data_IF_670813319766
#
_entry.id   IF_670813319766
#
_cell.length_a   1.000
_cell.length_b   1.000
_cell.length_c   1.000
_cell.angle_alpha   90.00
_cell.angle_beta   90.00
_cell.angle_gamma   90.00
#
_symmetry.space_group_name_H-M   'P 1'
#
loop_
_entity.id
_entity.type
_entity.pdbx_description
1 polymer ?
#
# COMPACT_ATOMS: atom_id res chain seq x y z
N UNK A 1 -4.53 -1.48 -7.14
CA UNK A 1 -3.53 -1.07 -7.42
C UNK A 1 -2.98 -0.24 -6.38
N UNK A 2 -2.86 -0.81 -5.22
CA UNK A 2 -1.27 -0.18 -4.62
C UNK A 2 -0.42 -2.15 -4.62
N UNK A 3 -0.85 -3.38 -4.80
CA UNK A 3 0.03 -4.62 -5.05
C UNK A 3 0.57 -4.18 -6.75
N UNK A 4 -0.14 -3.21 -7.52
CA UNK A 4 0.70 -2.82 -8.66
C UNK A 4 1.89 -2.26 -8.72
N UNK A 5 1.48 -0.91 -7.54
CA UNK A 5 2.50 -0.03 -7.60
C UNK A 5 3.59 -0.34 -6.91
N UNK A 6 3.62 -1.53 -6.15
CA UNK A 6 4.56 -2.22 -5.17
C UNK A 6 5.61 -3.03 -5.80
N UNK A 7 5.18 -3.65 -7.06
CA UNK A 7 5.72 -4.57 -8.13
C UNK A 7 6.07 -3.72 -9.17
N UNK A 8 5.91 -2.33 -9.36
CA UNK A 8 6.47 -1.30 -10.28
C UNK A 8 7.82 -0.69 -9.56
N UNK A 9 7.62 -0.35 -8.26
CA UNK A 9 9.11 -0.10 -7.33
C UNK A 9 10.08 -1.15 -7.36
N UNK A 10 9.52 -2.28 -6.78
CA UNK A 10 10.22 -3.57 -7.40
C UNK A 10 11.52 -3.44 -8.54
N UNK A 11 10.26 -3.56 -9.41
CA UNK A 11 10.98 -3.79 -11.14
C UNK A 11 12.15 -2.52 -11.21
N UNK A 12 11.74 -1.37 -10.59
CA UNK A 12 12.30 0.15 -11.12
C UNK A 12 13.79 -0.53 -10.26
N UNK A 13 13.55 -0.96 -8.67
CA UNK A 13 14.89 -1.35 -8.17
C UNK A 13 15.59 -2.18 -8.54
N UNK A 14 15.23 -3.22 -9.11
CA UNK A 14 16.21 -4.62 -9.81
C UNK A 14 16.67 -3.73 -11.24
N UNK A 15 15.75 -3.31 -12.13
CA UNK A 15 16.37 -2.62 -13.08
C UNK A 15 17.41 -1.35 -13.08
N UNK A 16 17.53 -0.77 -11.77
CA UNK A 16 18.52 0.23 -11.62
C UNK A 16 19.74 -0.46 -11.03
N UNK A 17 19.51 -1.82 -10.48
CA UNK A 17 21.05 -2.62 -10.00
C UNK A 17 21.45 -2.91 -11.12
N UNK A 18 20.92 -3.75 -12.17
CA UNK A 18 21.44 -4.65 -13.31
C UNK A 18 20.28 -3.94 -14.45
N UNK A 19 20.90 -3.36 -15.55
CA UNK A 19 19.74 -2.88 -16.68
C UNK A 19 20.01 -3.99 -17.70
N UNK A 20 20.25 -4.94 -17.13
CA UNK A 20 20.31 -6.29 -18.06
C UNK A 20 18.76 -6.99 -17.56
N UNK A 21 18.81 -7.00 -16.61
CA UNK A 21 17.73 -7.93 -16.01
C UNK A 21 16.16 -7.44 -16.63
N UNK A 22 15.90 -8.98 -17.03
CA UNK A 22 14.24 -8.68 -17.61
C UNK A 22 13.34 -9.02 -16.57
N UNK A 23 12.51 -7.95 -16.06
CA UNK A 23 11.73 -7.67 -14.83
C UNK A 23 10.48 -7.64 -15.89
N UNK A 24 8.87 -8.67 -15.81
CA UNK A 24 7.77 -8.92 -16.26
C UNK A 24 6.67 -8.58 -14.63
N UNK A 25 6.05 -7.57 -15.04
CA UNK A 25 5.04 -7.54 -14.13
C UNK A 25 3.61 -8.50 -14.82
N UNK A 26 3.67 -9.41 -14.27
CA UNK A 26 2.04 -10.06 -14.65
C UNK A 26 0.55 -9.72 -13.48
N UNK A 27 -0.13 -9.13 -14.19
CA UNK A 27 -1.68 -9.61 -13.48
C UNK A 27 -2.38 -11.00 -13.24
N UNK A 28 -1.89 -11.35 -11.71
CA UNK A 28 -2.11 -13.08 -12.00
C UNK A 28 -3.76 -12.87 -12.16
N UNK A 29 -4.80 -12.37 -11.77
CA UNK A 29 -5.94 -12.22 -12.13
C UNK A 29 -6.87 -12.11 -13.31
N UNK A 30 -5.81 -10.90 -14.17
CA UNK A 30 -6.18 -11.05 -15.44
C UNK A 30 -5.62 -11.87 -16.50
N UNK A 31 -4.18 -12.58 -15.46
CA UNK A 31 -3.67 -13.65 -16.77
C UNK A 31 -4.10 -15.38 -15.83
N UNK A 32 -4.64 -15.44 -15.37
CA UNK A 32 -5.54 -16.81 -15.15
C UNK A 32 -6.72 -16.47 -14.75
N UNK A 33 -7.76 -15.79 -15.38
CA UNK A 33 -9.23 -15.65 -15.49
C UNK A 33 -9.41 -14.38 -16.35
N UNK A 34 -9.07 -13.99 -17.40
CA UNK A 34 -8.92 -13.04 -18.28
C UNK A 34 -10.23 -12.16 -18.87
N UNK A 35 -11.32 -13.78 -19.07
CA UNK A 35 -12.58 -13.20 -19.59
C UNK A 35 -13.34 -12.77 -18.12
N UNK A 36 -13.04 -12.79 -16.92
CA UNK A 36 -13.65 -12.45 -15.64
C UNK A 36 -13.17 -11.48 -15.36
N UNK A 37 -11.79 -10.89 -15.58
CA UNK A 37 -10.82 -10.66 -14.34
C UNK A 37 -11.41 -9.22 -14.08
N UNK A 38 -12.34 -8.35 -15.22
CA UNK A 38 -13.31 -7.34 -15.36
C UNK A 38 -14.75 -7.01 -13.94
N UNK A 39 -15.00 -8.13 -14.09
CA UNK A 39 -15.88 -8.91 -13.08
C UNK A 39 -15.46 -8.97 -11.55
N UNK A 40 -14.55 -9.76 -11.08
CA UNK A 40 -13.91 -10.08 -10.05
C UNK A 40 -13.37 -8.83 -9.29
N UNK A 41 -12.84 -7.87 -10.20
CA UNK A 41 -12.28 -6.71 -9.41
C UNK A 41 -13.21 -5.59 -9.27
N UNK A 42 -14.42 -5.45 -9.90
CA UNK A 42 -15.65 -5.00 -9.98
C UNK A 42 -16.53 -5.46 -8.72
N UNK A 43 -16.14 -6.87 -8.63
CA UNK A 43 -16.73 -7.88 -6.86
C UNK A 43 -15.97 -7.28 -6.41
N UNK A 44 -14.95 -7.43 -6.28
CA UNK A 44 -14.48 -6.73 -4.73
C UNK A 44 -14.01 -5.40 -4.34
N UNK A 45 -14.37 -4.68 -5.49
CA UNK A 45 -14.17 -2.85 -4.76
C UNK A 45 -15.93 -2.94 -4.53
N UNK A 46 -16.71 -3.19 -5.14
CA UNK A 46 -18.20 -3.04 -4.58
C UNK A 46 -18.51 -3.96 -3.45
N UNK A 47 -17.56 -5.04 -2.98
CA UNK A 47 -17.56 -5.64 -1.65
C UNK A 47 -17.06 -4.73 -0.65
N UNK A 48 -15.90 -4.43 -1.11
CA UNK A 48 -15.09 -3.66 0.08
C UNK A 48 -15.50 -1.99 0.43
N UNK A 49 -16.18 -1.66 -1.02
CA UNK A 49 -16.66 -0.56 -0.45
C UNK A 49 -18.13 -0.29 -0.23
N UNK A 50 -18.54 -1.32 -0.10
CA UNK A 50 -20.47 -1.02 0.10
C UNK A 50 -20.58 -2.06 1.18
N UNK A 51 -19.84 -3.19 1.36
CA UNK A 51 -20.21 -4.15 1.88
C UNK A 51 -19.18 -5.13 2.58
N UNK A 52 -18.56 -3.89 3.47
CA UNK A 52 -17.04 -4.10 4.29
C UNK A 52 -17.10 -5.03 5.36
N UNK A 53 -18.46 -4.89 6.39
CA UNK A 53 -18.61 -5.92 7.46
C UNK A 53 -18.99 -7.51 6.66
N UNK A 54 -19.63 -7.40 5.69
CA UNK A 54 -19.04 -8.88 5.10
C UNK A 54 -18.26 -9.46 4.28
N UNK A 55 -17.21 -8.42 3.76
CA UNK A 55 -15.71 -9.07 3.61
C UNK A 55 -14.88 -9.26 5.07
N UNK A 56 -14.97 -8.52 5.49
CA UNK A 56 -14.32 -8.38 7.06
C UNK A 56 -14.69 -10.40 7.64
N UNK A 57 -15.98 -10.31 7.40
CA UNK A 57 -16.12 -11.91 7.96
C UNK A 57 -16.13 -13.01 6.84
N UNK A 58 -15.94 -12.77 5.67
CA UNK A 58 -15.39 -13.78 4.50
C UNK A 58 -14.09 -14.03 4.84
N UNK A 59 -13.24 -13.02 5.18
CA UNK A 59 -11.92 -13.08 5.44
C UNK A 59 -11.53 -13.77 6.75
N UNK A 60 -12.29 -13.66 8.10
CA UNK A 60 -12.13 -14.30 9.24
C UNK A 60 -12.65 -15.96 8.90
N UNK A 61 -13.71 -16.35 8.02
CA UNK A 61 -14.23 -17.66 7.86
C UNK A 61 -13.01 -18.17 6.84
N UNK A 62 -12.17 -17.90 5.95
CA UNK A 62 -11.48 -17.84 5.13
C UNK A 62 -10.28 -18.88 5.08
N UNK A 63 -9.90 -18.15 6.38
CA UNK A 63 -8.66 -19.24 7.48
C UNK A 63 -8.75 -20.37 7.72
N UNK A 64 -9.78 -20.65 7.28
CA UNK A 64 -10.05 -22.03 7.97
C UNK A 64 -10.46 -23.32 7.41
N UNK A 65 -10.68 -23.13 6.03
CA UNK A 65 -10.83 -24.32 4.83
C UNK A 65 -9.61 -24.54 4.00
N UNK A 66 -9.79 -26.46 4.24
CA UNK A 66 -8.97 -27.03 3.51
C UNK A 66 -8.90 -26.53 2.23
N UNK A 67 -8.06 -26.40 1.47
CA UNK A 67 -7.21 -26.68 0.37
C UNK A 67 -7.56 -27.49 -0.95
N UNK A 68 -8.87 -27.62 -1.05
CA UNK A 68 -9.68 -27.93 -2.48
C UNK A 68 -9.67 -26.33 -3.23
N UNK A 69 -8.23 -25.89 -4.08
CA UNK A 69 -8.46 -25.44 -4.77
C UNK A 69 -9.47 -25.58 -6.11
N UNK A 70 -10.41 -25.54 -6.35
CA UNK A 70 -10.98 -25.75 -7.44
C UNK A 70 -10.03 -25.45 -8.74
N UNK A 71 -10.38 -26.16 -9.62
CA UNK A 71 -9.33 -26.50 -10.79
C UNK A 71 -7.86 -26.07 -10.74
N UNK A 72 -7.11 -26.66 -9.95
CA UNK A 72 -6.08 -27.13 -9.26
C UNK A 72 -5.20 -27.58 -10.39
N UNK A 73 -5.90 -28.03 -11.10
CA UNK A 73 -4.91 -29.09 -12.53
C UNK A 73 -4.95 -27.44 -13.92
N UNK A 74 -5.69 -27.08 -14.01
CA UNK A 74 -5.87 -25.43 -14.65
C UNK A 74 -4.51 -24.67 -14.58
N UNK A 75 -4.72 -24.57 -13.18
CA UNK A 75 -4.10 -23.57 -12.57
C UNK A 75 -2.41 -23.72 -12.57
N UNK A 76 -2.42 -24.87 -12.40
CA UNK A 76 -0.94 -25.56 -12.00
C UNK A 76 -0.41 -25.82 -13.77
N UNK A 77 -1.19 -26.14 -15.19
CA UNK A 77 -0.53 -25.68 -16.37
C UNK A 77 -0.42 -24.19 -16.74
N UNK A 78 -1.70 -23.32 -16.39
CA UNK A 78 -1.43 -22.15 -16.51
C UNK A 78 0.20 -21.29 -15.38
N UNK A 79 0.24 -21.46 -15.09
CA UNK A 79 1.36 -21.46 -13.98
C UNK A 79 2.50 -21.74 -15.02
N UNK A 80 3.03 -23.08 -15.50
CA UNK A 80 3.47 -23.61 -16.38
C UNK A 80 4.28 -22.52 -17.48
N UNK A 81 3.13 -22.83 -18.14
CA UNK A 81 3.04 -21.83 -19.62
C UNK A 81 3.59 -19.95 -19.36
N UNK A 82 3.44 -20.03 -18.04
CA UNK A 82 4.06 -18.56 -18.01
C UNK A 82 5.42 -18.49 -17.44
N UNK A 83 5.75 -19.22 -16.43
CA UNK A 83 7.41 -19.65 -16.52
C UNK A 83 8.03 -20.25 -17.34
N UNK A 84 7.97 -20.79 -18.95
CA UNK A 84 8.37 -21.21 -19.59
C UNK A 84 8.12 -20.19 -20.42
N UNK A 85 7.06 -18.94 -21.03
CA UNK A 85 7.38 -17.91 -21.27
C UNK A 85 7.89 -16.94 -21.38
N UNK A 86 8.39 -16.78 -20.29
CA UNK A 86 9.31 -15.81 -20.00
C UNK A 86 10.78 -16.51 -18.97
N UNK A 87 11.03 -17.37 -19.23
CA UNK A 87 12.26 -18.08 -19.19
C UNK A 87 12.40 -17.67 -17.59
N UNK A 88 11.98 -18.29 -16.39
CA UNK A 88 11.80 -17.10 -15.02
C UNK A 88 12.73 -17.77 -13.99
N UNK A 89 13.87 -17.05 -13.72
CA UNK A 89 14.54 -17.07 -12.50
C UNK A 89 13.73 -17.83 -11.42
N UNK A 90 13.00 -16.23 -10.81
CA UNK A 90 12.64 -16.55 -10.14
C UNK A 90 10.86 -15.43 -9.76
N UNK A 91 10.49 -15.49 -8.72
CA UNK A 91 8.79 -15.03 -8.71
C UNK A 91 9.20 -14.29 -7.73
N UNK A 92 8.73 -13.07 -7.51
CA UNK A 92 8.18 -12.05 -6.67
C UNK A 92 7.07 -12.05 -6.67
N UNK A 93 5.92 -12.62 -5.12
CA UNK A 93 4.73 -11.97 -5.19
C UNK A 93 4.57 -11.03 -4.17
N UNK A 94 3.42 -9.85 -5.02
CA UNK A 94 3.32 -9.12 -3.97
C UNK A 94 1.34 -8.94 -3.81
N UNK A 95 0.84 -9.94 -3.83
CA UNK A 95 -0.56 -10.11 -4.03
C UNK A 95 -1.05 -11.38 -3.09
N UNK A 96 -1.66 -11.83 -1.96
CA UNK A 96 -1.72 -12.56 -1.58
C UNK A 96 -1.99 -14.30 -2.49
N UNK A 97 -2.97 -14.24 -2.88
CA UNK A 97 -3.85 -14.91 -4.20
C UNK A 97 -2.55 -15.60 -5.06
N UNK A 98 -1.35 -14.71 -5.46
CA UNK A 98 -0.23 -15.06 -6.34
C UNK A 98 0.81 -15.99 -6.07
N UNK A 99 1.03 -15.21 -3.95
CA UNK A 99 1.75 -16.12 -3.37
C UNK A 99 1.02 -17.48 -3.30
N UNK A 100 0.22 -18.03 -3.14
CA UNK A 100 -0.97 -18.66 -2.44
C UNK A 100 -0.74 -19.72 -3.75
N UNK A 101 -0.71 -19.45 -5.06
CA UNK A 101 -0.53 -20.06 -6.29
C UNK A 101 0.48 -20.31 -6.88
N UNK A 102 1.12 -20.04 -6.86
CA UNK A 102 2.74 -20.25 -6.51
C UNK A 102 3.35 -21.21 -6.10
N UNK A 103 3.22 -21.05 -4.47
CA UNK A 103 3.52 -21.98 -3.72
C UNK A 103 2.94 -23.21 -3.81
N UNK A 104 1.74 -23.19 -4.55
CA UNK A 104 0.98 -24.54 -4.92
C UNK A 104 1.51 -25.27 -6.25
N UNK A 105 1.95 -24.08 -6.84
CA UNK A 105 2.24 -25.03 -7.82
C UNK A 105 3.98 -25.54 -7.82
N UNK A 106 4.82 -24.79 -6.69
CA UNK A 106 5.92 -25.45 -6.81
C UNK A 106 5.75 -26.73 -5.93
N UNK A 107 4.29 -26.62 -4.87
CA UNK A 107 4.23 -28.37 -4.25
C UNK A 107 4.11 -29.32 -4.96
N UNK A 108 2.81 -28.77 -6.15
CA UNK A 108 2.75 -30.29 -6.99
C UNK A 108 3.43 -30.58 -7.75
N UNK A 109 4.35 -29.41 -8.82
CA UNK A 109 5.60 -29.83 -9.63
C UNK A 109 6.65 -30.32 -8.74
N UNK A 110 6.89 -29.93 -7.31
CA UNK A 110 8.11 -29.94 -6.97
C UNK A 110 9.43 -29.21 -7.56
N UNK A 111 8.87 -27.91 -8.05
CA UNK A 111 9.51 -27.07 -8.13
C UNK A 111 10.65 -26.47 -7.27
N UNK A 112 11.50 -25.93 -8.06
CA UNK A 112 12.52 -25.16 -6.99
C UNK A 112 12.75 -24.08 -7.69
N UNK A 113 12.17 -23.33 -8.82
CA UNK A 113 11.56 -22.04 -8.77
C UNK A 113 11.69 -21.18 -7.37
N UNK A 114 12.86 -19.98 -7.10
CA UNK A 114 12.75 -19.01 -5.84
C UNK A 114 11.08 -18.70 -5.75
N UNK A 115 10.55 -18.46 -4.67
CA UNK A 115 9.53 -17.61 -4.79
C UNK A 115 9.64 -16.54 -3.30
N UNK A 116 9.78 -15.24 -3.65
CA UNK A 116 9.89 -14.45 -2.64
C UNK A 116 8.72 -13.64 -2.54
N UNK A 117 8.04 -13.63 -1.32
CA UNK A 117 6.52 -12.63 -1.03
C UNK A 117 6.93 -11.54 -0.33
N UNK A 118 6.72 -10.42 -0.73
CA UNK A 118 6.41 -9.20 -0.60
C UNK A 118 5.02 -8.98 -0.05
N UNK A 119 4.75 -8.33 1.38
CA UNK A 119 4.03 -8.19 2.17
C UNK A 119 3.21 -6.94 2.30
N UNK A 120 2.12 -6.28 0.95
CA UNK A 120 2.07 -4.88 0.74
C UNK A 120 1.00 -4.26 2.25
N UNK A 121 0.74 -4.95 3.07
CA UNK A 121 0.50 -4.80 4.50
C UNK A 121 0.82 -4.60 5.56
N UNK A 122 0.60 -4.26 6.54
CA UNK A 122 1.30 -3.80 7.71
C UNK A 122 1.16 -5.09 8.33
N UNK A 123 -0.07 -5.83 8.48
CA UNK A 123 -0.61 -6.28 9.05
C UNK A 123 -0.16 -8.14 8.31
N UNK A 124 0.00 -9.16 9.06
CA UNK A 124 0.40 -10.39 7.97
C UNK A 124 -0.68 -11.72 8.23
N UNK A 125 -2.29 -11.68 7.55
CA UNK A 125 -2.78 -11.98 8.11
C UNK A 125 -2.54 -13.60 7.09
N UNK A 126 -3.16 -14.73 6.98
CA UNK A 126 -2.82 -15.94 6.85
C UNK A 126 -3.06 -15.96 5.28
N UNK A 127 -4.02 -15.40 4.38
CA UNK A 127 -3.72 -15.42 2.74
C UNK A 127 -2.27 -15.18 2.29
N UNK A 128 -1.70 -14.24 3.03
CA UNK A 128 0.08 -14.22 2.84
C UNK A 128 1.06 -15.45 2.98
N UNK A 129 0.67 -16.68 3.68
CA UNK A 129 0.58 -17.55 3.89
C UNK A 129 1.41 -19.25 2.83
N UNK A 130 2.48 -18.70 1.90
CA UNK A 130 2.44 -20.27 1.27
C UNK A 130 3.88 -20.83 1.66
N UNK A 131 3.38 -22.85 1.93
CA UNK A 131 3.81 -23.59 2.74
C UNK A 131 5.60 -23.70 1.63
N UNK A 132 5.55 -23.23 0.41
CA UNK A 132 6.67 -23.35 -0.83
C UNK A 132 7.50 -21.64 -0.78
N UNK A 133 7.17 -21.41 0.11
CA UNK A 133 7.30 -19.63 -0.14
C UNK A 133 9.11 -19.47 0.92
N UNK A 134 9.88 -19.44 -0.07
CA UNK A 134 11.60 -19.32 0.38
C UNK A 134 11.68 -18.31 0.83
N UNK A 135 11.31 -17.02 0.91
CA UNK A 135 11.23 -15.41 2.25
C UNK A 135 10.25 -14.44 1.34
N UNK A 136 9.94 -14.28 2.91
CA UNK A 136 9.06 -13.05 2.92
C UNK A 136 9.96 -12.05 2.97
N UNK A 137 9.65 -10.65 2.59
CA UNK A 137 9.49 -9.64 2.72
C UNK A 137 8.50 -8.77 3.34
N UNK A 138 8.76 -8.15 4.26
CA UNK A 138 7.93 -7.27 5.75
C UNK A 138 8.07 -5.81 5.81
N UNK A 139 7.30 -5.45 5.88
CA UNK A 139 7.14 -4.14 5.92
C UNK A 139 7.98 -3.32 7.65
N UNK A 140 7.62 -3.70 8.41
CA UNK A 140 7.63 -3.86 9.68
C UNK A 140 8.43 -4.57 10.83
N UNK A 141 8.80 -4.83 12.01
CA UNK A 141 8.79 -5.84 12.66
C UNK A 141 7.79 -6.49 13.39
N UNK A 142 6.77 -5.66 13.74
CA UNK A 142 5.22 -6.31 14.09
C UNK A 142 4.98 -7.12 12.94
N UNK A 143 5.31 -7.10 11.61
CA UNK A 143 4.74 -8.43 10.38
C UNK A 143 5.25 -9.11 10.43
N UNK A 144 6.90 -8.85 10.89
CA UNK A 144 7.82 -10.27 11.21
C UNK A 144 7.60 -11.08 12.70
N UNK A 145 7.11 -10.62 13.49
CA UNK A 145 6.64 -11.18 14.76
C UNK A 145 5.30 -11.54 14.60
N UNK A 146 4.50 -11.35 13.75
CA UNK A 146 3.24 -11.86 13.25
C UNK A 146 3.35 -13.46 12.72
N UNK A 147 4.23 -13.38 11.59
CA UNK A 147 4.81 -14.05 11.01
C UNK A 147 4.85 -15.51 11.59
N UNK A 148 5.72 -14.95 12.48
CA UNK A 148 6.58 -15.80 13.45
C UNK A 148 5.93 -16.73 14.28
N UNK A 149 4.87 -16.14 15.10
CA UNK A 149 3.70 -16.21 15.83
C UNK A 149 2.77 -17.48 14.65
N UNK A 150 2.91 -17.34 13.82
CA UNK A 150 1.89 -18.27 12.15
C UNK A 150 2.85 -19.68 11.85
N UNK A 151 3.70 -19.47 12.52
CA UNK A 151 4.78 -20.46 12.37
C UNK A 151 5.85 -20.67 10.76
N UNK A 152 5.94 -19.44 10.60
CA UNK A 152 6.50 -19.27 9.63
C UNK A 152 8.28 -19.27 10.17
N UNK A 153 9.29 -19.60 9.74
CA UNK A 153 10.77 -19.72 10.36
C UNK A 153 11.76 -18.22 10.11
N UNK A 154 12.18 -18.14 11.35
CA UNK A 154 12.97 -16.33 11.02
C UNK A 154 13.66 -16.28 10.71
N UNK A 155 14.57 -16.91 9.68
CA UNK A 155 15.58 -16.74 8.85
C UNK A 155 14.59 -16.62 7.51
N UNK A 156 13.71 -16.87 7.12
CA UNK A 156 12.74 -16.51 6.28
C UNK A 156 11.93 -15.20 5.91
N UNK A 157 12.47 -14.34 7.07
CA UNK A 157 11.63 -13.16 7.06
C UNK A 157 12.58 -12.03 7.56
N UNK A 158 12.55 -11.01 6.39
CA UNK A 158 13.42 -9.73 6.17
C UNK A 158 12.58 -8.90 6.35
N UNK A 159 12.87 -7.56 7.23
CA UNK A 159 12.01 -6.58 6.94
C UNK A 159 13.07 -5.51 5.87
N UNK A 160 12.11 -5.07 5.04
CA UNK A 160 12.86 -4.29 4.01
C UNK A 160 12.03 -3.02 3.71
N UNK A 161 10.83 -3.08 5.15
CA UNK A 161 9.44 -1.74 4.53
C UNK A 161 8.77 -2.28 2.97
N UNK A 162 7.74 -1.48 2.57
CA UNK A 162 7.10 -2.05 1.41
C UNK A 162 7.74 -1.60 0.56
N UNK A 163 7.81 -1.91 -0.32
CA UNK A 163 8.51 -1.13 -1.68
C UNK A 163 7.92 0.07 -2.11
N UNK A 164 8.63 1.11 -2.01
CA UNK A 164 7.77 2.67 -2.90
C UNK A 164 8.53 2.74 -4.10
N UNK A 165 8.47 3.93 -5.32
CA UNK A 165 8.90 3.98 -6.12
C UNK A 165 10.13 5.06 -5.48
N UNK A 166 11.39 4.93 -6.90
CA UNK A 166 12.59 5.56 -6.17
C UNK A 166 11.73 7.32 -6.19
N UNK A 167 11.06 7.57 -6.59
CA UNK A 167 10.70 8.76 -7.02
C UNK A 167 10.53 9.82 -5.44
N UNK A 168 9.91 8.34 -4.64
CA UNK A 168 9.76 9.11 -3.53
C UNK A 168 10.92 8.99 -2.07
N UNK A 169 11.76 8.28 -3.11
CA UNK A 169 13.19 7.80 -1.87
C UNK A 169 14.10 9.12 -2.14
N UNK A 170 13.99 10.01 -3.21
CA UNK A 170 14.65 11.19 -3.26
C UNK A 170 14.24 12.66 -2.81
N UNK A 171 14.62 12.83 -1.76
CA UNK A 171 14.17 13.66 -0.83
C UNK A 171 15.35 14.92 -1.27
N UNK A 172 14.30 15.54 -2.64
CA UNK A 172 14.98 17.18 -2.54
C UNK A 172 14.69 18.34 -1.55
N UNK A 173 15.37 18.89 -1.03
CA UNK A 173 15.01 20.36 -0.37
C UNK A 173 13.64 21.03 -1.30
N UNK A 174 12.74 20.99 0.10
CA UNK A 174 11.48 21.56 -0.74
C UNK A 174 11.78 23.35 -0.09
N UNK A 175 11.46 24.16 -0.57
CA UNK A 175 11.69 25.44 -0.06
C UNK A 175 10.63 26.26 0.59
N UNK A 176 10.98 26.86 1.98
CA UNK A 176 10.21 27.19 2.82
C UNK A 176 9.32 28.53 2.11
N UNK A 177 7.71 27.79 2.78
CA UNK A 177 6.77 28.33 2.66
C UNK A 177 5.96 29.26 3.41
N UNK A 178 5.02 29.99 3.13
CA UNK A 178 5.05 30.68 4.07
C UNK A 178 2.97 30.35 4.33
N UNK A 179 2.83 29.03 3.42
CA UNK A 179 1.33 29.04 4.43
C UNK A 179 2.04 27.20 4.46
N UNK A 180 1.09 26.41 5.50
CA UNK A 180 1.08 25.25 5.53
C UNK A 180 0.47 24.37 4.02
N UNK A 181 0.71 23.21 3.86
CA UNK A 181 0.29 22.68 2.67
C UNK A 181 -0.28 20.99 2.88
N UNK A 182 -1.90 20.96 3.01
CA UNK A 182 -2.38 19.85 2.67
C UNK A 182 -2.63 19.14 1.64
N UNK A 183 -2.10 17.96 1.82
CA UNK A 183 -2.32 17.07 0.92
C UNK A 183 -4.09 16.01 1.44
N UNK A 184 -4.72 16.00 0.35
CA UNK A 184 -5.87 15.02 0.31
C UNK A 184 -6.07 14.15 -0.59
N UNK A 185 -6.06 12.88 -0.19
CA UNK A 185 -5.93 11.80 -1.04
C UNK A 185 -7.17 10.43 -1.02
N UNK A 186 -7.75 9.98 -1.82
CA UNK A 186 -8.23 8.83 -1.56
C UNK A 186 -7.81 7.57 -2.08
N UNK A 187 -6.66 7.70 -2.13
CA UNK A 187 -6.13 6.57 -3.14
C UNK A 187 -6.67 7.15 -4.44
N UNK A 188 -6.10 5.65 -5.64
CA UNK A 188 -6.25 5.56 -7.14
C UNK A 188 -8.05 5.80 -7.50
N UNK A 189 -8.95 5.74 -6.71
CA UNK A 189 -10.15 5.68 -6.64
C UNK A 189 -10.47 7.20 -5.91
N UNK A 190 -9.93 7.86 -5.70
CA UNK A 190 -10.45 8.96 -5.15
C UNK A 190 -11.57 9.22 -3.97
N UNK A 191 -11.97 7.79 -3.45
CA UNK A 191 -12.49 7.72 -2.37
C UNK A 191 -12.51 8.37 -1.13
N UNK A 192 -12.92 9.46 -0.94
CA UNK A 192 -12.72 10.22 0.56
C UNK A 192 -14.63 10.71 1.17
N UNK A 193 -14.77 9.76 2.02
CA UNK A 193 -16.04 9.83 2.92
C UNK A 193 -16.48 11.59 3.34
N UNK A 194 -17.72 11.83 3.07
CA UNK A 194 -17.37 13.68 3.38
C UNK A 194 -16.43 14.88 2.98
N UNK A 195 -16.44 14.58 1.76
CA UNK A 195 -14.96 15.42 1.36
C UNK A 195 -15.29 16.88 1.25
N UNK A 196 -16.91 17.27 0.91
CA UNK A 196 -17.11 18.42 0.43
C UNK A 196 -16.98 19.27 2.05
N UNK A 197 -17.52 18.78 2.85
CA UNK A 197 -17.65 19.40 4.42
C UNK A 197 -16.13 19.65 4.88
N UNK A 198 -14.97 18.58 4.75
CA UNK A 198 -13.88 18.73 4.58
C UNK A 198 -13.16 19.88 4.35
N UNK A 199 -13.46 19.88 3.11
CA UNK A 199 -12.99 21.11 2.21
C UNK A 199 -13.54 22.63 2.69
N UNK A 200 -14.80 22.22 3.05
CA UNK A 200 -15.53 23.50 3.10
C UNK A 200 -14.92 24.20 4.76
N UNK A 201 -14.59 23.14 5.70
CA UNK A 201 -14.06 23.66 6.71
C UNK A 201 -12.44 24.28 6.74
N UNK A 202 -12.21 23.02 6.03
CA UNK A 202 -9.94 23.80 6.28
C UNK A 202 -10.31 24.90 5.17
N UNK A 203 -10.50 25.00 4.23
CA UNK A 203 -10.76 26.49 3.20
C UNK A 203 -11.24 27.14 4.06
N UNK A 204 -11.73 27.66 5.05
CA UNK A 204 -12.35 28.84 5.73
C UNK A 204 -10.77 29.11 6.76
N UNK A 205 -9.58 28.70 6.79
CA UNK A 205 -8.35 29.32 7.28
C UNK A 205 -6.84 29.45 6.33
N UNK A 206 -7.29 30.83 5.90
CA UNK A 206 -6.53 31.27 5.15
C UNK A 206 -4.49 31.26 5.30
N UNK A 207 -4.49 30.53 5.98
CA UNK A 207 -2.86 30.67 6.33
C UNK A 207 -2.60 28.37 5.82
N UNK A 208 -3.64 28.09 5.18
CA UNK A 208 -3.66 26.66 4.77
C UNK A 208 -4.26 26.86 3.25
N UNK A 209 -2.74 25.75 2.54
CA UNK A 209 -3.27 25.64 1.29
C UNK A 209 -3.47 23.83 1.12
N UNK A 210 -4.84 23.85 0.20
CA UNK A 210 -5.21 22.72 0.28
C UNK A 210 -5.31 21.82 -1.40
N UNK A 211 -4.57 20.59 -1.06
CA UNK A 211 -4.62 20.09 -2.55
C UNK A 211 -5.05 18.74 -2.32
N UNK A 212 -6.03 18.64 -3.54
CA UNK A 212 -7.12 17.12 -3.33
C UNK A 212 -6.80 16.69 -4.55
N UNK A 213 -6.17 15.28 -4.75
CA UNK A 213 -5.79 14.21 -5.80
C UNK A 213 -7.22 13.61 -5.91
N UNK A 214 -7.78 13.56 -6.95
CA UNK A 214 -8.94 12.25 -6.94
C UNK A 214 -9.22 11.43 -7.75
N UNK A 215 -7.36 11.21 -8.27
CA UNK A 215 -7.09 9.76 -8.80
C UNK A 215 -8.13 9.71 -10.28
N UNK A 216 -8.64 8.54 -10.36
CA UNK A 216 -9.74 8.01 -11.60
C UNK A 216 -10.97 8.82 -11.39
N UNK A 217 -11.11 9.47 -10.33
CA UNK A 217 -12.69 9.51 -9.84
C UNK A 217 -12.95 11.24 -10.94
N UNK A 218 -13.41 11.08 -11.90
CA UNK A 218 -13.67 12.72 -13.03
C UNK A 218 -14.76 13.03 -12.32
N UNK A 219 -15.94 12.68 -12.19
CA UNK A 219 -16.77 13.27 -11.34
C UNK A 219 -16.60 14.23 -10.36
N UNK A 220 -15.84 13.51 -9.32
CA UNK A 220 -15.22 13.99 -7.80
C UNK A 220 -14.54 15.33 -8.14
N UNK A 221 -13.61 15.43 -9.36
CA UNK A 221 -12.56 16.38 -9.84
C UNK A 221 -13.33 17.14 -10.43
N UNK A 222 -14.59 17.11 -11.18
CA UNK A 222 -15.24 18.34 -11.93
C UNK A 222 -16.12 19.02 -10.81
N UNK A 223 -16.93 18.21 -10.00
CA UNK A 223 -17.45 18.86 -8.52
C UNK A 223 -16.57 20.01 -7.76
N UNK A 224 -15.54 18.99 -7.34
CA UNK A 224 -14.49 20.14 -6.18
C UNK A 224 -14.10 20.91 -7.20
N UNK A 225 -13.78 21.36 -8.24
CA UNK A 225 -13.17 22.29 -9.32
C UNK A 225 -13.96 23.42 -8.91
N UNK A 226 -14.94 23.07 -9.34
CA UNK A 226 -16.44 23.96 -9.89
C UNK A 226 -16.59 24.99 -8.33
N UNK A 227 -16.68 23.46 -6.93
CA UNK A 227 -17.23 24.18 -6.07
C UNK A 227 -16.21 24.70 -5.15
N UNK A 228 -15.02 24.75 -4.95
CA UNK A 228 -13.97 25.35 -4.37
C UNK A 228 -12.52 25.62 -5.17
N UNK A 229 -12.78 26.73 -5.49
CA UNK A 229 -12.01 27.48 -6.57
C UNK A 229 -10.35 27.43 -6.52
N UNK A 230 -10.53 28.12 -5.01
CA UNK A 230 -8.76 28.01 -3.75
C UNK A 230 -8.32 26.65 -3.67
N UNK A 231 -8.88 25.61 -3.85
CA UNK A 231 -8.27 24.47 -3.73
C UNK A 231 -7.47 23.66 -4.81
N UNK A 232 -6.16 23.58 -5.17
CA UNK A 232 -5.70 22.70 -5.99
C UNK A 232 -6.39 21.53 -6.55
N UNK A 233 -7.00 20.94 -7.22
CA UNK A 233 -7.70 20.07 -7.33
C UNK A 233 -6.81 19.22 -8.90
N UNK A 234 -6.95 18.12 -8.41
CA UNK A 234 -5.73 17.20 -9.27
C UNK A 234 -6.34 15.55 -9.36
N UNK A 235 -6.41 15.33 -10.48
CA UNK A 235 -7.02 14.02 -11.19
C UNK A 235 -6.06 13.12 -10.69
N UNK A 236 -6.34 12.08 -12.05
CA UNK A 236 -4.85 11.01 -11.79
C UNK A 236 -3.74 11.50 -12.42
N UNK A 237 -2.36 11.16 -11.31
CA UNK A 237 -1.27 11.53 -11.65
C UNK A 237 -0.52 10.66 -11.22
N UNK A 238 0.68 10.56 -11.63
CA UNK A 238 1.78 9.34 -11.46
C UNK A 238 2.66 10.59 -10.34
N UNK A 239 2.71 11.58 -10.26
CA UNK A 239 3.79 12.91 -9.51
C UNK A 239 2.95 12.83 -8.17
N UNK A 240 2.34 11.66 -7.51
CA UNK A 240 2.19 12.00 -6.29
C UNK A 240 3.01 12.25 -5.22
N UNK A 241 4.10 12.03 -5.49
CA UNK A 241 5.40 11.52 -4.60
C UNK A 241 5.99 13.38 -4.42
N UNK A 242 5.92 14.19 -5.80
CA UNK A 242 5.86 16.04 -5.76
C UNK A 242 5.12 16.25 -4.68
N UNK A 243 3.77 15.98 -4.64
CA UNK A 243 2.18 16.77 -3.90
C UNK A 243 3.11 16.37 -2.37
N UNK A 244 3.23 14.53 -1.98
CA UNK A 244 3.87 14.69 -0.78
C UNK A 244 4.90 15.33 0.06
N UNK A 245 6.20 15.52 -0.90
CA UNK A 245 7.44 15.97 -0.33
C UNK A 245 7.26 17.36 -0.17
N UNK A 246 5.62 18.56 -0.94
CA UNK A 246 5.58 19.51 -0.86
C UNK A 246 4.29 19.50 0.29
N UNK A 247 3.90 18.62 1.07
CA UNK A 247 2.89 18.67 2.47
C UNK A 247 3.37 18.49 3.62
N UNK A 248 2.92 19.65 4.46
CA UNK A 248 3.29 19.24 5.81
C UNK A 248 2.26 18.22 6.65
N UNK A 249 0.79 17.86 5.94
CA UNK A 249 0.29 16.78 6.27
C UNK A 249 -0.42 15.98 5.20
N UNK A 250 -0.44 14.66 5.43
CA UNK A 250 -1.45 13.88 4.41
C UNK A 250 -2.91 13.80 5.21
N UNK A 251 -3.79 13.62 4.66
CA UNK A 251 -5.53 13.26 4.62
C UNK A 251 -5.45 12.42 4.07
N UNK A 252 -5.88 10.82 4.58
CA UNK A 252 -5.74 9.92 3.53
C UNK A 252 -6.17 8.27 4.24
N UNK A 253 -6.74 7.28 3.81
CA UNK A 253 -6.64 5.86 3.91
C UNK A 253 -5.41 5.62 4.43
N UNK A 254 -5.90 4.45 5.42
CA UNK A 254 -4.57 3.68 6.27
C UNK A 254 -3.95 2.40 4.98
N UNK A 255 -3.20 2.99 3.83
CA UNK A 255 -2.95 1.83 3.19
C UNK A 255 -1.67 1.38 3.64
N UNK A 256 -1.09 0.37 3.02
CA UNK A 256 0.58 0.25 3.63
C UNK A 256 1.27 0.92 2.64
N UNK A 257 1.10 0.70 1.40
CA UNK A 257 1.78 1.59 0.69
C UNK A 257 1.88 3.03 0.42
N UNK A 258 0.91 3.68 0.81
CA UNK A 258 0.46 5.03 0.94
C UNK A 258 1.43 5.17 2.29
N UNK A 259 1.31 4.88 3.42
CA UNK A 259 2.00 4.97 4.39
C UNK A 259 3.29 5.00 4.28
N UNK A 260 4.36 3.96 3.76
CA UNK A 260 5.64 3.85 3.09
C UNK A 260 6.16 5.18 2.58
N UNK A 261 5.22 5.38 1.79
CA UNK A 261 5.62 6.60 0.79
C UNK A 261 5.64 7.87 1.20
N UNK A 262 4.76 8.12 2.48
CA UNK A 262 4.69 9.19 3.23
C UNK A 262 5.50 9.26 4.32
N UNK A 263 6.33 7.75 4.92
CA UNK A 263 7.59 7.72 5.73
C UNK A 263 8.84 8.35 4.47
N UNK A 264 8.68 7.70 3.75
CA UNK A 264 10.00 7.97 2.41
C UNK A 264 9.75 9.71 2.41
N UNK A 265 8.95 10.34 2.25
CA UNK A 265 8.94 11.74 1.71
C UNK A 265 8.80 12.74 3.15
N UNK A 266 9.07 11.66 4.65
CA UNK A 266 8.76 12.78 5.63
C UNK A 266 7.41 13.48 5.93
N UNK A 267 6.24 12.54 5.56
CA UNK A 267 5.31 13.79 5.42
C UNK A 267 4.00 13.48 6.56
N UNK A 268 3.81 13.87 7.56
CA UNK A 268 2.80 13.49 8.71
C UNK A 268 1.68 12.77 7.69
N UNK A 269 0.84 12.36 8.40
CA UNK A 269 -0.25 11.64 7.86
C UNK A 269 -1.66 11.80 9.53
N UNK A 270 -2.97 12.23 9.03
CA UNK A 270 -3.75 11.99 9.28
C UNK A 270 -4.66 11.08 8.59
N UNK A 271 -5.36 9.83 9.70
CA UNK A 271 -5.80 8.96 8.27
C UNK A 271 -7.58 9.11 9.23
N UNK A 272 -8.26 9.05 8.00
CA UNK A 272 -9.45 8.66 8.20
C UNK A 272 -10.43 7.67 8.59
N UNK A 273 -11.28 7.67 9.08
CA UNK A 273 -11.68 6.51 9.78
C UNK A 273 -11.08 4.97 8.96
N UNK A 274 -10.48 3.90 9.74
CA UNK A 274 -10.24 2.79 9.33
C UNK A 274 -11.80 1.88 9.40
N UNK A 275 -11.63 1.06 8.71
CA UNK A 275 -13.29 0.17 8.75
C UNK A 275 -12.64 -1.31 7.85
N UNK A 276 -11.89 -1.83 7.46
CA UNK A 276 -11.29 -2.80 6.93
C UNK A 276 -10.29 -3.16 7.78
N UNK A 277 -10.58 -4.51 8.12
CA UNK A 277 -9.16 -5.27 9.12
C UNK A 277 -7.86 -4.80 8.90
N UNK A 278 -7.52 -4.73 8.06
CA UNK A 278 -6.10 -4.45 7.38
C UNK A 278 -5.92 -2.93 7.23
N UNK A 279 -6.84 -2.21 7.02
CA UNK A 279 -6.83 -0.48 7.39
C UNK A 279 -6.88 -0.27 8.79
N UNK A 280 -7.33 -1.13 9.20
CA UNK A 280 -7.23 -0.71 10.99
C UNK A 280 -5.79 -1.33 11.67
N UNK A 281 -5.43 -2.50 11.65
CA UNK A 281 -3.88 -2.92 11.17
C UNK A 281 -2.91 -1.66 11.08
N UNK A 282 -3.25 -1.42 9.56
CA UNK A 282 -1.66 -0.19 9.24
C UNK A 282 -1.66 1.28 10.24
N UNK A 283 -3.66 0.81 10.30
CA UNK A 283 -3.84 2.56 11.25
C UNK A 283 -3.16 2.70 12.81
N UNK A 284 -2.86 1.32 13.32
CA UNK A 284 -3.02 0.77 14.80
C UNK A 284 -0.87 1.25 14.80
N UNK A 285 0.09 0.56 13.06
CA UNK A 285 1.17 0.99 13.21
C UNK A 285 1.40 2.49 12.91
N UNK A 286 0.84 3.34 12.39
CA UNK A 286 1.01 4.80 12.24
C UNK A 286 0.84 5.41 13.65
N UNK A 287 -0.22 4.81 14.53
CA UNK A 287 -0.61 5.49 15.87
C UNK A 287 0.51 4.80 16.67
N UNK A 288 0.75 3.94 16.71
CA UNK A 288 1.48 3.32 17.69
C UNK A 288 3.36 3.85 17.53
N UNK A 289 3.65 3.92 16.34
CA UNK A 289 5.16 4.57 15.73
C UNK A 289 4.79 6.53 15.49
N UNK A 290 3.79 7.08 16.22
CA UNK A 290 3.76 7.66 15.81
C UNK A 290 4.03 9.12 14.61
N UNK A 291 3.88 8.39 13.62
CA UNK A 291 3.75 9.14 12.83
C UNK A 291 2.79 9.74 11.61
N UNK A 292 1.47 9.54 12.52
CA UNK A 292 -0.01 10.21 12.42
C UNK A 292 -1.06 9.80 13.19
N UNK A 293 -1.49 11.00 13.04
CA UNK A 293 -3.29 10.87 13.89
C UNK A 293 -4.35 9.69 13.14
N UNK A 294 -5.19 9.38 13.71
CA UNK A 294 -6.53 8.30 13.23
C UNK A 294 -7.59 8.70 13.91
N UNK A 295 -8.68 9.00 13.14
CA UNK A 295 -9.85 9.27 13.12
C UNK A 295 -10.52 7.85 13.72
N UNK A 296 -10.36 7.76 14.87
CA UNK A 296 -11.26 6.69 15.32
C UNK A 296 -12.77 6.38 15.61
N UNK A 297 -13.03 7.91 15.98
CA UNK A 297 -14.47 8.12 16.32
C UNK A 297 -15.35 8.84 15.23
N UNK A 298 -16.56 8.35 15.06
CA UNK A 298 -17.35 9.35 14.07
C UNK A 298 -18.04 10.66 14.91
N UNK A 299 -17.31 10.67 16.38
CA UNK A 299 -17.84 11.92 17.68
C UNK A 299 -17.36 13.20 17.28
N UNK A 300 -15.59 13.01 16.86
CA UNK A 300 -15.00 13.71 16.52
C UNK A 300 -14.71 14.43 15.72
N UNK A 301 -14.78 15.96 15.19
CA UNK A 301 -15.07 16.23 14.06
C UNK A 301 -13.00 16.62 13.63
N UNK A 302 -12.81 16.02 12.27
CA UNK A 302 -11.78 15.65 11.24
C UNK A 302 -11.23 16.92 11.35
N UNK A 303 -11.83 18.03 10.76
CA UNK A 303 -11.65 19.07 10.23
C UNK A 303 -10.88 20.26 11.53
N UNK A 304 -11.02 19.98 12.91
CA UNK A 304 -10.94 20.51 13.92
C UNK A 304 -9.72 20.18 14.15
N UNK A 305 -9.47 18.63 14.29
CA UNK A 305 -8.56 18.15 14.49
C UNK A 305 -7.30 18.00 13.74
N UNK A 306 -7.74 18.53 12.40
CA UNK A 306 -6.52 18.68 11.58
C UNK A 306 -6.13 19.90 11.63
N UNK A 307 -7.20 21.25 11.80
CA UNK A 307 -6.51 22.37 11.83
C UNK A 307 -5.88 22.39 13.55
N UNK A 308 -6.13 21.60 14.72
CA UNK A 308 -5.07 21.73 15.80
C UNK A 308 -3.98 20.88 15.55
N UNK A 309 -3.79 20.14 14.80
CA UNK A 309 -2.50 19.50 14.70
C UNK A 309 -1.57 20.13 13.60
N UNK A 310 -2.23 20.56 12.21
CA UNK A 310 -1.70 21.38 11.39
C UNK A 310 -0.53 22.55 11.78
N UNK A 311 -1.43 23.42 13.31
CA UNK A 311 -0.66 24.45 14.16
C UNK A 311 -0.19 23.53 15.25
N UNK A 312 0.32 22.45 15.53
CA UNK A 312 1.05 21.91 16.31
C UNK A 312 2.60 21.66 15.71
N UNK A 313 3.82 22.63 15.47
CA UNK A 313 5.32 22.45 14.98
C UNK A 313 5.86 21.30 15.49
N UNK A 314 5.70 21.27 17.06
CA UNK A 314 6.32 20.31 17.58
C UNK A 314 5.95 19.37 17.61
N UNK A 315 4.68 18.19 17.24
CA UNK A 315 4.04 16.97 17.50
C UNK A 315 4.27 16.91 15.66
N UNK A 316 4.28 17.54 14.68
CA UNK A 316 4.49 17.09 13.01
C UNK A 316 5.83 16.81 12.94
N UNK A 317 6.88 18.05 13.52
CA UNK A 317 8.54 16.99 13.73
C UNK A 317 8.80 16.33 14.23
N UNK A 318 8.16 16.19 15.47
CA UNK A 318 8.27 14.37 16.19
C UNK A 318 7.88 13.50 15.16
N UNK A 319 6.61 13.52 14.67
CA UNK A 319 6.32 12.58 13.53
C UNK A 319 7.34 12.23 12.58
N UNK A 320 8.03 13.33 11.68
CA UNK A 320 8.57 13.42 10.61
C UNK A 320 10.08 12.45 11.73
N UNK A 321 10.26 12.81 12.39
CA UNK A 321 12.18 11.95 13.49
C UNK A 321 11.76 10.14 13.48
N UNK A 322 10.08 10.40 13.83
CA UNK A 322 9.43 8.84 13.79
C UNK A 322 9.73 8.22 12.37
N UNK A 323 9.65 8.97 11.68
CA UNK A 323 9.46 8.24 10.17
C UNK A 323 10.87 8.29 10.02
N UNK A 324 11.92 8.99 9.95
CA UNK A 324 13.30 8.76 9.66
C UNK A 324 13.81 7.53 10.46
N UNK A 325 13.37 7.33 11.75
CA UNK A 325 13.94 6.06 12.55
C UNK A 325 13.63 5.23 12.22
N UNK A 326 12.12 4.74 11.49
CA UNK A 326 11.63 3.94 10.51
C UNK A 326 12.59 3.20 9.47
N UNK A 327 13.06 4.67 8.44
CA UNK A 327 13.73 4.55 7.20
C UNK A 327 15.03 4.02 7.59
N UNK A 328 15.75 4.20 8.95
CA UNK A 328 16.74 3.88 9.30
C UNK A 328 16.47 2.22 9.67
N UNK A 329 15.41 1.95 10.05
CA UNK A 329 15.62 0.60 10.26
C UNK A 329 15.24 -0.63 9.42
N UNK A 330 15.28 0.18 8.09
CA UNK A 330 14.51 -0.64 6.77
C UNK A 330 16.18 -1.39 6.06
N UNK A 331 16.08 -2.37 5.68
CA UNK A 331 17.04 -2.93 4.60
C UNK A 331 17.09 -2.74 3.59
N UNK A 332 17.05 -1.58 2.98
CA UNK A 332 16.31 -1.25 1.63
C UNK A 332 17.26 -2.11 0.53
N UNK A 333 18.37 -2.58 0.52
CA UNK A 333 19.38 -3.39 -0.65
C UNK A 333 18.85 -4.93 0.17
N UNK A 334 18.30 -5.14 0.78
CA UNK A 334 18.68 -7.07 1.30
C UNK A 334 17.95 -7.71 -0.34
N UNK A 335 17.03 -7.20 -0.67
CA UNK A 335 16.16 -8.30 -1.78
C UNK A 335 17.38 -8.04 -2.80
N UNK A 336 18.29 -7.27 -3.06
CA UNK A 336 19.54 -6.82 -4.35
C UNK A 336 20.18 -7.93 -3.97
N UNK A 337 20.39 -8.12 -2.64
CA UNK A 337 21.56 -8.94 -1.86
C UNK A 337 21.33 -10.80 -2.38
N UNK A 338 19.97 -10.97 -2.43
CA UNK A 338 19.35 -12.15 -2.42
C UNK A 338 19.27 -12.83 -3.92
N UNK A 339 19.05 -11.88 -4.89
CA UNK A 339 19.21 -11.98 -6.15
C UNK A 339 20.35 -11.89 -6.51
N UNK A 340 21.31 -11.64 -5.85
CA UNK A 340 22.73 -11.47 -6.39
C UNK A 340 23.90 -12.96 -5.87
N UNK A 341 23.42 -13.20 -5.00
CA UNK A 341 23.93 -14.82 -4.08
C UNK A 341 23.07 -15.99 -5.56
#
# INVERSE_FOLDING_TARGET
MGHISAAEAIKEEIISYNKNDKVYIVDVIDFLFPSFSKTIYSGFNNLTSKFASLYNLLNKTAGNHNNSVPLKKVLVKKVDDLLDRYETDFIISTIPIASKYISMYKETKKSNIPLYTYITDITAHNEWLGKETDMYFVGSKETKDELIQKGVEEDKIQICGIPVRQAFKNNNAVEQKHKKEILIMGGGLGLIPGIEDILYRLNKNENINLTLICGKNRELYQKIKTKFPSVNVVGYTNKVHEYMMRSDLIITKSGGITTFEAIHTSCPLYIIEPFLMQEVGNARFIEKNNIGKIKWSKKSDLADEVIELIKDEHELNKMKENMDRIREEINNDYLLSVLSA
#
